data_IF_712139951871
#
_entry.id   IF_712139951871
#
_cell.length_a   1.000
_cell.length_b   1.000
_cell.length_c   1.000
_cell.angle_alpha   90.00
_cell.angle_beta   90.00
_cell.angle_gamma   90.00
#
_symmetry.space_group_name_H-M   'P 1'
#
loop_
_entity.id
_entity.type
_entity.pdbx_description
1 polymer ?
#
# COMPACT_ATOMS: atom_id res chain seq x y z
N UNK A 1 4.10 0.02 -29.84
CA UNK A 1 4.64 0.23 -28.55
C UNK A 1 3.88 0.29 -27.38
N UNK A 2 4.40 -0.12 -26.10
CA UNK A 2 3.38 -0.01 -25.18
C UNK A 2 2.98 1.00 -24.33
N UNK A 3 1.94 1.71 -24.08
CA UNK A 3 1.76 2.64 -22.91
C UNK A 3 2.59 3.02 -22.00
N UNK A 4 3.05 4.33 -21.86
CA UNK A 4 4.12 4.52 -20.65
C UNK A 4 3.84 4.17 -19.31
N UNK A 5 2.45 4.00 -18.83
CA UNK A 5 2.23 3.51 -17.84
C UNK A 5 2.36 2.01 -17.53
N UNK A 6 2.13 1.75 -18.51
CA UNK A 6 2.78 -0.13 -19.19
C UNK A 6 4.02 -0.42 -18.75
N UNK A 7 4.15 0.66 -19.59
CA UNK A 7 6.03 0.51 -19.11
C UNK A 7 6.57 0.62 -17.77
N UNK A 8 6.02 1.27 -17.13
CA UNK A 8 5.69 1.52 -15.11
C UNK A 8 5.45 0.79 -15.02
N UNK A 9 4.11 -0.26 -15.31
CA UNK A 9 4.17 -1.51 -13.81
C UNK A 9 4.87 -2.25 -14.45
N UNK A 10 5.81 -2.58 -15.65
CA UNK A 10 6.92 -3.76 -15.59
C UNK A 10 7.67 -3.20 -14.96
N UNK A 11 8.15 -2.01 -14.57
CA UNK A 11 9.43 -1.87 -14.23
C UNK A 11 9.12 -2.15 -12.02
N UNK A 12 7.93 -2.18 -11.45
CA UNK A 12 7.40 -2.85 -10.33
C UNK A 12 8.04 -4.30 -10.64
N UNK A 13 9.17 -4.42 -9.43
CA UNK A 13 9.22 -5.40 -9.18
C UNK A 13 8.55 -6.94 -8.93
N UNK A 14 7.54 -6.53 -8.02
CA UNK A 14 6.45 -7.32 -7.43
C UNK A 14 5.35 -8.10 -8.99
N UNK A 15 5.57 -6.97 -9.87
CA UNK A 15 4.41 -6.78 -11.08
C UNK A 15 4.85 -7.66 -12.37
N UNK A 16 6.48 -8.03 -12.20
CA UNK A 16 7.27 -8.27 -13.26
C UNK A 16 6.82 -9.90 -13.54
N UNK A 17 6.69 -10.71 -12.60
CA UNK A 17 6.28 -12.16 -13.18
C UNK A 17 4.64 -12.01 -13.32
N UNK A 18 3.37 -10.74 -13.39
CA UNK A 18 2.17 -11.18 -14.01
C UNK A 18 2.22 -11.21 -15.32
N UNK A 19 3.28 -10.30 -16.05
CA UNK A 19 3.26 -10.62 -17.57
C UNK A 19 2.94 -9.69 -18.30
N UNK A 20 3.00 -8.76 -19.40
CA UNK A 20 2.92 -7.15 -20.50
C UNK A 20 1.25 -7.62 -20.61
N UNK A 21 0.76 -8.53 -20.97
CA UNK A 21 -0.28 -9.11 -21.79
C UNK A 21 -1.44 -8.61 -20.36
N UNK A 22 -1.05 -8.80 -19.29
CA UNK A 22 -2.01 -8.75 -18.11
C UNK A 22 -1.89 -7.29 -17.58
N UNK A 23 -0.68 -7.02 -17.55
CA UNK A 23 -0.38 -5.80 -17.08
C UNK A 23 -1.23 -4.06 -17.74
N UNK A 24 -1.43 -5.35 -18.86
CA UNK A 24 -2.09 -3.98 -20.32
C UNK A 24 -3.45 -4.22 -20.24
N UNK A 25 -4.02 -4.76 -19.07
CA UNK A 25 -5.24 -4.48 -18.56
C UNK A 25 -5.51 -3.67 -17.18
N UNK A 26 -4.60 -3.09 -16.88
CA UNK A 26 -5.28 -2.61 -15.97
C UNK A 26 -4.66 -1.08 -16.27
N UNK A 27 -3.94 -0.92 -17.23
CA UNK A 27 -3.63 0.12 -18.22
C UNK A 27 -5.00 1.14 -18.08
N UNK A 28 -6.22 0.92 -18.47
CA UNK A 28 -7.00 1.39 -18.44
C UNK A 28 -8.03 2.19 -17.77
N UNK A 29 -7.72 1.62 -16.58
CA UNK A 29 -8.34 1.73 -14.96
C UNK A 29 -7.38 2.21 -14.15
N UNK A 30 -6.31 2.58 -15.05
CA UNK A 30 -4.80 3.18 -13.72
C UNK A 30 -4.50 4.59 -14.56
N UNK A 31 -3.99 5.55 -13.03
CA UNK A 31 -3.72 6.80 -14.13
C UNK A 31 -2.36 7.00 -12.56
N UNK A 32 -1.11 8.15 -13.14
CA UNK A 32 -0.56 8.53 -12.65
C UNK A 32 -0.51 9.30 -11.92
N UNK A 33 -0.65 9.52 -10.54
CA UNK A 33 -0.99 11.18 -9.85
C UNK A 33 0.47 11.28 -8.96
N UNK A 34 0.66 12.71 -8.61
CA UNK A 34 2.47 13.25 -8.47
C UNK A 34 1.48 13.84 -7.42
N UNK A 35 2.32 13.79 -6.37
CA UNK A 35 1.89 15.01 -5.08
C UNK A 35 3.05 15.53 -4.01
N UNK A 36 3.02 16.71 -3.67
CA UNK A 36 4.03 17.34 -3.51
C UNK A 36 4.07 16.89 -1.86
N UNK A 37 5.26 17.19 -1.08
CA UNK A 37 5.56 17.02 0.05
C UNK A 37 4.85 17.78 0.89
N UNK A 38 4.11 16.30 1.75
CA UNK A 38 2.97 16.40 3.10
C UNK A 38 1.70 16.63 1.98
N UNK A 39 1.67 16.34 0.92
CA UNK A 39 0.11 16.57 0.66
C UNK A 39 -0.21 15.01 0.58
N UNK A 40 -1.61 14.88 0.96
CA UNK A 40 -2.37 13.76 1.40
C UNK A 40 -2.69 13.37 -0.26
N UNK A 41 -2.47 12.00 -0.05
CA UNK A 41 -3.10 11.03 -1.25
C UNK A 41 -4.56 10.29 -1.00
N UNK A 42 -4.76 10.17 0.37
CA UNK A 42 -6.34 9.47 0.87
C UNK A 42 -6.11 10.37 2.40
N UNK A 43 -7.65 10.63 2.54
CA UNK A 43 -7.88 10.81 4.31
C UNK A 43 -8.03 9.72 4.78
N UNK A 44 -7.98 9.24 6.05
CA UNK A 44 -8.87 8.33 6.95
C UNK A 44 -9.96 8.54 7.06
N UNK A 45 -11.26 7.31 6.89
CA UNK A 45 -12.42 7.34 6.85
C UNK A 45 -13.02 7.76 5.72
N UNK A 46 -12.34 7.77 4.47
CA UNK A 46 -12.81 8.40 2.98
C UNK A 46 -13.19 6.53 2.14
N UNK A 47 -14.14 6.80 1.89
CA UNK A 47 -14.27 4.98 0.97
C UNK A 47 -12.81 5.14 -0.12
N UNK A 48 -12.63 3.98 -0.06
CA UNK A 48 -11.31 3.70 -1.02
C UNK A 48 -11.65 3.17 -2.31
N UNK A 49 -11.83 4.26 -3.38
CA UNK A 49 -12.35 4.38 -4.54
C UNK A 49 -11.04 4.12 -4.99
N UNK A 50 -9.46 3.84 -4.66
CA UNK A 50 -8.47 3.84 -5.33
C UNK A 50 -7.26 2.84 -4.69
N UNK A 51 -7.07 1.68 -5.51
CA UNK A 51 -5.67 1.17 -4.54
C UNK A 51 -4.36 1.43 -5.73
N UNK A 52 -3.53 1.55 -4.57
CA UNK A 52 -2.44 2.27 -5.43
C UNK A 52 -1.13 1.56 -4.84
N UNK A 53 -0.07 1.86 -6.06
CA UNK A 53 1.67 1.50 -5.88
C UNK A 53 2.21 2.85 -6.25
N UNK A 54 2.80 2.86 -4.69
CA UNK A 54 4.12 4.05 -4.81
C UNK A 54 4.97 3.58 -6.27
N UNK A 55 5.62 4.60 -7.37
CA UNK A 55 5.94 4.38 -8.45
C UNK A 55 7.72 5.42 -8.16
N UNK A 56 7.22 6.00 -7.18
CA UNK A 56 8.14 7.20 -7.03
C UNK A 56 8.01 8.00 -5.70
N UNK A 57 9.36 7.95 -4.61
CA UNK A 57 9.09 8.77 -3.67
C UNK A 57 8.66 7.87 -2.57
N UNK A 58 7.79 8.57 -1.78
CA UNK A 58 7.64 7.54 -0.15
C UNK A 58 6.18 8.39 0.28
N UNK A 59 5.29 7.41 0.99
CA UNK A 59 3.85 7.41 1.36
C UNK A 59 4.37 6.98 2.53
N UNK A 60 4.01 8.31 3.78
CA UNK A 60 3.77 7.91 5.00
C UNK A 60 2.40 7.48 5.08
N UNK A 61 1.87 6.09 5.60
CA UNK A 61 0.55 5.86 6.65
C UNK A 61 0.63 6.37 7.94
N UNK A 62 -0.19 7.29 8.12
CA UNK A 62 0.04 7.87 9.21
C UNK A 62 -1.19 7.70 10.07
N UNK A 63 -1.60 7.76 11.05
CA UNK A 63 -2.57 7.77 12.36
C UNK A 63 -2.73 9.00 13.36
N UNK A 64 -3.69 9.74 13.74
CA UNK A 64 -3.79 10.55 14.62
C UNK A 64 -3.88 9.44 15.94
N UNK A 65 -3.28 9.53 16.96
CA UNK A 65 -3.54 8.66 17.96
C UNK A 65 -3.99 10.00 19.34
N UNK A 66 -3.82 11.11 19.21
CA UNK A 66 -4.36 12.29 20.29
C UNK A 66 -4.71 13.43 19.22
N UNK A 67 -5.34 14.43 19.58
CA UNK A 67 -5.23 15.60 19.18
C UNK A 67 -4.05 16.30 18.35
N UNK A 68 -3.16 16.39 18.74
CA UNK A 68 -1.90 16.74 18.32
C UNK A 68 -0.58 15.80 18.15
N UNK A 69 -0.86 14.53 18.17
CA UNK A 69 0.03 13.70 17.55
C UNK A 69 -0.65 12.54 16.75
N UNK A 70 0.35 12.68 15.92
CA UNK A 70 0.02 11.70 14.82
C UNK A 70 1.55 10.55 14.54
N UNK A 71 1.10 9.44 14.75
CA UNK A 71 2.00 8.67 14.17
C UNK A 71 1.91 7.45 13.13
N UNK A 72 3.72 7.98 12.35
CA UNK A 72 3.35 7.11 10.86
C UNK A 72 3.68 5.65 11.44
N UNK A 73 2.71 5.16 10.77
CA UNK A 73 2.34 3.41 11.15
C UNK A 73 3.37 3.00 10.07
N UNK A 74 3.86 3.22 8.91
CA UNK A 74 4.10 2.14 8.19
C UNK A 74 5.15 3.34 7.23
N UNK A 75 6.48 3.56 6.35
CA UNK A 75 6.79 3.84 5.19
C UNK A 75 6.64 3.32 3.67
N UNK A 76 5.85 3.75 3.04
CA UNK A 76 5.63 3.13 1.92
C UNK A 76 6.88 3.54 0.63
N UNK A 77 7.62 2.23 0.07
CA UNK A 77 8.53 2.76 -0.83
C UNK A 77 8.01 2.81 -2.47
N UNK A 78 9.43 2.81 -3.24
CA UNK A 78 8.81 2.73 -4.63
C UNK A 78 8.64 1.11 -4.44
N UNK A 79 7.85 0.55 -5.91
CA UNK A 79 7.36 -0.90 -5.83
C UNK A 79 6.31 -1.14 -5.21
N UNK A 80 6.28 -0.83 -3.47
CA UNK A 80 5.06 -0.80 -2.30
C UNK A 80 3.51 -1.14 -3.07
N UNK A 81 2.91 -1.49 -2.88
CA UNK A 81 1.05 -1.28 -2.63
C UNK A 81 0.77 -0.59 -1.71
N UNK A 82 -0.08 0.12 -1.75
CA UNK A 82 -1.11 0.54 0.00
C UNK A 82 -2.33 1.41 -0.64
N UNK A 83 -3.24 1.29 0.25
CA UNK A 83 -4.71 1.65 -0.01
C UNK A 83 -6.16 0.32 -0.06
N UNK A 84 -4.88 -0.82 0.45
CA UNK A 84 -5.53 -2.10 0.61
C UNK A 84 -6.89 -2.71 1.09
N UNK A 85 -7.48 -1.28 1.94
CA UNK A 85 -9.02 -1.37 1.79
C UNK A 85 -9.98 -1.49 0.68
N UNK A 86 -9.03 -0.81 -0.40
CA UNK A 86 -9.67 -0.71 -2.04
C UNK A 86 -9.84 -2.11 -2.41
N UNK A 87 -9.48 -3.25 -2.38
CA UNK A 87 -9.30 -4.52 -2.46
C UNK A 87 -10.94 -4.96 -1.83
N UNK A 88 -11.63 -4.34 -0.91
CA UNK A 88 -13.02 -5.20 -0.34
C UNK A 88 -13.95 -4.23 -1.05
N UNK A 89 -15.09 -4.95 -0.97
CA UNK A 89 -16.97 -4.06 -1.29
C UNK A 89 -16.84 -3.18 -0.18
N UNK A 90 -16.96 -1.90 -0.35
CA UNK A 90 -17.45 -0.68 0.37
C UNK A 90 -16.15 -0.48 1.27
N UNK A 91 -14.57 -1.14 0.93
CA UNK A 91 -13.82 -0.76 1.74
C UNK A 91 -13.57 0.97 2.03
N UNK A 92 -12.84 1.12 3.45
CA UNK A 92 -12.58 2.34 4.15
C UNK A 92 -11.28 2.80 4.48
N UNK A 93 -10.79 3.61 3.62
CA UNK A 93 -9.06 3.78 4.02
C UNK A 93 -9.08 4.20 5.98
N UNK A 94 -8.33 3.01 6.69
CA UNK A 94 -7.70 3.47 7.66
C UNK A 94 -7.05 4.06 8.33
N UNK A 95 -6.25 5.10 7.18
CA UNK A 95 -4.90 5.84 7.56
C UNK A 95 -4.86 7.07 6.99
N UNK A 96 -4.70 7.86 7.30
CA UNK A 96 -4.00 9.14 6.42
C UNK A 96 -2.68 8.33 5.12
N UNK A 97 -2.81 8.81 4.45
CA UNK A 97 -1.80 8.37 3.00
C UNK A 97 -1.51 9.88 2.74
N UNK A 98 0.29 9.97 3.06
CA UNK A 98 0.42 11.63 3.00
C UNK A 98 2.24 11.64 2.38
N UNK A 99 2.34 12.04 1.03
CA UNK A 99 3.83 12.26 0.16
C UNK A 99 4.40 12.16 1.60
N UNK A 100 6.13 12.23 1.44
CA UNK A 100 7.13 11.88 1.63
C UNK A 100 8.11 12.68 0.79
N UNK A 101 8.05 14.17 0.50
CA UNK A 101 8.93 14.48 -0.52
C UNK A 101 8.48 14.84 -1.99
N UNK A 102 8.57 14.50 -3.25
CA UNK A 102 7.78 14.52 -4.43
C UNK A 102 7.87 12.86 -4.63
N UNK A 103 6.34 12.85 -4.95
CA UNK A 103 5.93 11.29 -5.21
C UNK A 103 5.04 11.13 -6.33
N UNK A 104 5.06 9.68 -6.93
CA UNK A 104 4.60 9.77 -7.83
C UNK A 104 4.02 8.14 -7.74
N UNK A 105 2.58 7.93 -7.75
CA UNK A 105 1.92 6.90 -7.82
C UNK A 105 0.91 6.15 -8.38
N UNK A 106 0.83 5.13 -8.86
CA UNK A 106 -0.48 4.62 -10.12
C UNK A 106 -1.73 4.14 -8.77
N UNK A 107 -2.72 5.41 -9.92
CA UNK A 107 -3.83 5.01 -8.86
C UNK A 107 -4.56 3.92 -9.66
N UNK A 108 -4.96 3.00 -9.50
CA UNK A 108 -5.97 2.17 -9.70
C UNK A 108 -7.49 1.94 -9.89
N UNK A 109 -8.74 2.29 -10.59
CA UNK A 109 -9.54 2.51 -9.70
C UNK A 109 -10.20 1.75 -9.36
N UNK A 110 -10.60 1.20 -7.99
CA UNK A 110 -10.82 -0.24 -7.32
C UNK A 110 -12.53 -0.80 -7.26
N UNK A 111 -13.35 -0.35 -8.43
CA UNK A 111 -14.52 -1.07 -8.73
C UNK A 111 -14.17 -1.45 -10.03
N UNK A 112 -13.19 -1.24 -10.80
CA UNK A 112 -12.68 -1.61 -12.11
C UNK A 112 -11.68 -2.73 -11.79
N UNK A 113 -11.10 -2.39 -10.75
CA UNK A 113 -9.92 -3.28 -10.52
C UNK A 113 -10.46 -4.85 -10.02
N UNK A 114 -11.58 -4.56 -9.31
CA UNK A 114 -12.43 -5.54 -8.58
C UNK A 114 -13.21 -6.30 -9.52
N UNK A 115 -14.25 -6.01 -10.52
CA UNK A 115 -14.87 -6.41 -11.21
C UNK A 115 -13.94 -7.29 -12.65
N UNK A 116 -12.20 -6.43 -12.64
CA UNK A 116 -11.67 -7.32 -13.54
C UNK A 116 -11.04 -8.62 -13.11
N UNK A 117 -10.55 -8.48 -11.62
CA UNK A 117 -10.40 -10.01 -11.08
C UNK A 117 -11.67 -11.02 -10.61
N UNK A 118 -12.76 -10.57 -10.65
CA UNK A 118 -13.86 -11.28 -10.59
C UNK A 118 -14.57 -11.96 -12.11
N UNK A 119 -14.00 -11.06 -13.19
CA UNK A 119 -14.29 -11.36 -14.50
C UNK A 119 -13.66 -12.47 -15.12
N UNK A 120 -11.95 -12.37 -14.35
CA UNK A 120 -10.88 -13.10 -15.35
C UNK A 120 -10.46 -13.76 -13.77
N UNK A 121 -10.25 -14.64 -13.35
CA UNK A 121 -9.81 -15.31 -12.13
C UNK A 121 -8.14 -15.57 -12.21
N UNK A 122 -7.97 -15.73 -13.51
CA UNK A 122 -6.23 -15.98 -13.84
C UNK A 122 -5.67 -15.17 -13.56
N UNK A 123 -6.21 -13.80 -14.55
CA UNK A 123 -5.59 -12.11 -13.85
C UNK A 123 -5.48 -11.89 -12.42
N UNK A 124 -7.00 -12.44 -11.76
CA UNK A 124 -7.15 -11.87 -10.17
C UNK A 124 -6.19 -12.84 -9.36
N UNK A 125 -5.98 -14.02 -9.74
CA UNK A 125 -5.31 -14.84 -8.63
C UNK A 125 -3.52 -14.49 -9.11
N UNK A 126 -3.68 -14.43 -10.11
CA UNK A 126 -1.65 -13.76 -10.76
C UNK A 126 -1.72 -12.64 -9.96
N UNK A 127 -2.26 -11.53 -10.14
CA UNK A 127 -2.22 -10.29 -9.27
C UNK A 127 -2.41 -10.18 -8.00
N UNK A 128 -3.16 -11.29 -7.41
CA UNK A 128 -3.08 -11.20 -5.68
C UNK A 128 -1.68 -12.18 -5.34
N UNK A 129 -1.24 -13.01 -6.02
CA UNK A 129 0.32 -13.78 -5.75
C UNK A 129 1.22 -12.67 -5.63
N UNK A 130 1.52 -11.98 -6.62
CA UNK A 130 2.06 -11.06 -7.33
C UNK A 130 2.01 -10.14 -5.58
N UNK A 131 0.66 -9.33 -5.45
CA UNK A 131 0.59 -8.60 -4.04
C UNK A 131 0.55 -9.31 -2.84
N UNK A 132 0.81 -10.48 -2.56
CA UNK A 132 0.48 -11.25 -1.31
C UNK A 132 1.70 -10.77 -0.71
N UNK A 133 2.63 -10.95 -1.08
CA UNK A 133 4.46 -10.83 -0.60
C UNK A 133 4.62 -9.21 0.17
N UNK A 134 4.06 -8.19 -0.60
CA UNK A 134 3.74 -6.87 0.23
C UNK A 134 2.74 -6.64 1.47
N UNK A 135 1.66 -7.57 1.59
CA UNK A 135 0.75 -8.18 2.56
C UNK A 135 1.47 -8.69 3.78
N UNK A 136 2.22 -9.59 3.27
CA UNK A 136 2.95 -10.33 4.19
C UNK A 136 4.15 -10.03 5.04
N UNK A 137 4.92 -8.97 4.50
CA UNK A 137 6.02 -7.76 4.64
C UNK A 137 5.15 -6.79 5.72
N UNK A 138 4.02 -6.31 5.31
CA UNK A 138 3.31 -5.48 5.73
C UNK A 138 3.17 -6.26 7.39
N UNK A 139 2.44 -7.03 7.53
CA UNK A 139 1.99 -7.69 8.48
C UNK A 139 3.29 -7.77 9.39
N UNK A 140 4.11 -8.58 8.91
CA UNK A 140 4.93 -8.71 9.85
C UNK A 140 5.75 -7.56 10.58
N UNK A 141 6.45 -6.42 9.31
CA UNK A 141 6.67 -5.66 10.16
C UNK A 141 5.92 -4.51 11.25
N UNK A 142 4.53 -4.51 11.37
CA UNK A 142 3.75 -3.83 12.22
C UNK A 142 4.21 -4.90 13.31
N UNK A 143 4.19 -6.65 13.16
CA UNK A 143 4.20 -7.00 14.26
C UNK A 143 5.47 -7.04 15.13
N UNK A 144 6.90 -7.04 14.35
CA UNK A 144 7.90 -6.88 14.67
C UNK A 144 7.84 -5.31 15.69
N UNK A 145 7.19 -4.15 14.65
CA UNK A 145 7.12 -2.65 14.99
C UNK A 145 6.19 -3.02 16.64
N UNK A 146 5.35 -3.59 16.63
CA UNK A 146 4.23 -4.01 17.80
C UNK A 146 5.23 -4.41 19.44
N UNK A 147 6.07 -5.71 18.62
CA UNK A 147 6.61 -6.42 20.34
C UNK A 147 7.96 -5.42 20.43
N UNK A 148 8.72 -4.21 19.67
CA UNK A 148 8.90 -3.55 20.12
C UNK A 148 8.82 -2.85 20.79
N UNK A 149 7.36 -2.30 20.82
CA UNK A 149 6.84 -0.86 21.52
C UNK A 149 6.69 -1.75 22.69
N UNK A 150 6.29 -3.02 22.91
CA UNK A 150 5.58 -4.03 24.23
C UNK A 150 6.51 -4.58 24.66
N UNK A 151 7.78 -4.52 24.30
CA UNK A 151 9.02 -4.32 24.71
C UNK A 151 9.59 -3.62 25.71
N UNK A 152 9.29 -1.94 25.34
CA UNK A 152 9.63 -0.99 26.23
C UNK A 152 8.56 -0.66 27.81
N UNK A 153 7.74 -1.64 27.43
CA UNK A 153 6.58 -1.30 28.77
C UNK A 153 7.21 -1.57 29.89
N UNK A 154 7.19 -0.88 30.84
CA UNK A 154 8.14 -0.75 31.78
C UNK A 154 7.42 -2.32 32.45
N UNK A 155 6.65 -2.78 32.54
CA UNK A 155 5.84 -3.83 33.37
C UNK A 155 7.18 -5.14 32.40
N UNK A 156 6.62 -5.26 31.28
CA UNK A 156 7.58 -6.21 30.66
C UNK A 156 8.83 -6.06 30.74
N UNK A 157 9.17 -5.05 30.34
CA UNK A 157 10.81 -4.62 30.36
C UNK A 157 11.21 -5.26 31.71
N UNK A 158 10.84 -5.53 32.73
CA UNK A 158 11.44 -6.13 34.23
C UNK A 158 11.04 -7.77 34.15
N UNK A 159 10.56 -7.76 33.52
CA UNK A 159 10.22 -9.33 33.13
C UNK A 159 11.25 -10.52 32.06
N UNK A 160 11.37 -9.68 31.45
CA UNK A 160 12.42 -9.93 30.51
C UNK A 160 13.45 -9.47 30.86
N UNK A 161 14.14 -8.61 31.57
CA UNK A 161 15.42 -8.81 32.15
C UNK A 161 15.56 -9.61 33.34
N UNK A 162 14.78 -10.54 33.89
CA UNK A 162 14.55 -10.78 35.37
C UNK A 162 15.70 -12.59 34.65
N UNK A 163 15.46 -12.80 33.09
CA UNK A 163 15.32 -14.28 33.35
C UNK A 163 17.46 -14.17 31.88
N UNK A 164 17.75 -13.18 32.43
CA UNK A 164 19.40 -13.18 32.17
C UNK A 164 20.12 -13.19 33.48
#
# INVERSE_FOLDING_TARGET
MPAPITVDLLRIPMLRSVGVEMLSRLVPISEMRRSGDGERIYAMGEPAHHFFICHRGEVLSEQAIARDITATVSVITPGSCFGWPALLPNGIYRSDAVSQGETECIAIEAASLRQLMDTDHEFGYTLYKAMCGSLVERLFTRTDQLLQLVSLHPDLRAAITREE
#
